data_IF_962059362149
#
_entry.id   IF_962059362149
#
_cell.length_a   1.000
_cell.length_b   1.000
_cell.length_c   1.000
_cell.angle_alpha   90.00
_cell.angle_beta   90.00
_cell.angle_gamma   90.00
#
_symmetry.space_group_name_H-M   'P 1'
#
loop_
_entity.id
_entity.type
_entity.pdbx_description
1 polymer ?
#
# COMPACT_ATOMS: atom_id res chain seq x y z
N UNK A 1 -23.48 -25.32 -23.34
CA UNK A 1 -23.74 -26.03 -22.32
C UNK A 1 -23.08 -24.57 -21.34
N UNK A 2 -23.61 -24.70 -20.03
CA UNK A 2 -23.47 -23.31 -19.47
C UNK A 2 -22.26 -23.28 -18.81
N UNK A 3 -21.37 -22.33 -18.08
CA UNK A 3 -20.09 -22.12 -17.46
C UNK A 3 -21.23 -21.88 -15.88
N UNK A 4 -20.55 -23.00 -15.20
CA UNK A 4 -21.29 -22.78 -13.76
C UNK A 4 -19.48 -22.27 -13.23
N UNK A 5 -19.32 -21.22 -13.23
CA UNK A 5 -18.29 -20.32 -12.49
C UNK A 5 -18.95 -20.06 -11.55
N UNK A 6 -18.48 -21.45 -10.37
CA UNK A 6 -18.51 -21.07 -8.65
C UNK A 6 -18.00 -19.64 -8.15
N UNK A 7 -18.34 -18.98 -8.04
CA UNK A 7 -17.66 -17.98 -7.36
C UNK A 7 -17.99 -18.70 -5.99
N UNK A 8 -17.14 -19.20 -5.43
CA UNK A 8 -16.81 -19.46 -3.73
C UNK A 8 -16.29 -17.70 -2.82
N UNK A 9 -17.30 -17.50 -2.57
CA UNK A 9 -16.86 -16.39 -1.47
C UNK A 9 -16.48 -16.87 -0.36
N UNK A 10 -15.59 -17.20 0.19
CA UNK A 10 -15.08 -17.59 1.44
C UNK A 10 -15.09 -16.34 2.29
N UNK A 11 -16.40 -16.49 2.87
CA UNK A 11 -16.60 -15.67 3.77
C UNK A 11 -15.70 -16.02 5.36
N UNK A 12 -14.59 -15.87 5.59
CA UNK A 12 -13.97 -16.43 6.57
C UNK A 12 -14.19 -15.18 8.27
N UNK A 13 -15.91 -15.67 8.86
CA UNK A 13 -16.11 -15.02 9.95
C UNK A 13 -15.23 -15.84 11.23
N UNK A 14 -13.93 -14.94 11.28
CA UNK A 14 -13.22 -15.23 12.27
C UNK A 14 -13.81 -14.72 14.08
N UNK A 15 -14.84 -15.29 14.56
CA UNK A 15 -14.65 -15.14 15.64
C UNK A 15 -13.45 -14.79 16.55
N UNK A 16 -13.54 -13.25 17.12
CA UNK A 16 -12.52 -13.00 18.13
C UNK A 16 -12.82 -13.52 19.24
N UNK A 17 -11.98 -14.36 19.73
CA UNK A 17 -11.55 -14.41 21.26
C UNK A 17 -10.00 -13.92 21.71
N UNK A 18 -10.43 -12.43 22.27
CA UNK A 18 -8.75 -12.01 22.61
C UNK A 18 -9.33 -11.08 24.03
N UNK A 19 -8.28 -11.41 25.26
CA UNK A 19 -9.00 -11.11 26.45
C UNK A 19 -8.14 -9.82 26.85
N UNK A 20 -7.30 -9.25 26.15
CA UNK A 20 -6.60 -8.07 26.67
C UNK A 20 -7.75 -6.16 26.28
N UNK A 21 -8.01 -5.66 27.38
CA UNK A 21 -8.54 -4.62 27.42
C UNK A 21 -7.87 -3.59 26.43
N UNK A 22 -8.55 -2.90 25.69
CA UNK A 22 -8.04 -1.23 24.71
C UNK A 22 -7.35 -0.65 25.55
N UNK A 23 -6.12 -0.18 24.87
CA UNK A 23 -5.20 0.68 25.25
C UNK A 23 -4.13 0.66 26.41
N UNK A 24 -3.99 -0.92 26.18
CA UNK A 24 -2.86 -1.09 27.39
C UNK A 24 -1.37 -1.12 26.46
N UNK A 25 -0.93 -0.86 25.31
CA UNK A 25 0.50 -0.77 24.94
C UNK A 25 0.29 1.00 24.58
N UNK A 26 1.94 1.43 24.87
CA UNK A 26 2.07 2.68 23.93
C UNK A 26 2.59 3.23 22.82
N UNK A 27 2.90 4.07 22.44
CA UNK A 27 3.34 4.27 20.82
C UNK A 27 1.73 3.96 19.86
N UNK A 28 0.99 4.38 20.65
CA UNK A 28 0.03 4.49 19.76
C UNK A 28 -0.04 4.99 17.93
N UNK A 29 1.02 5.97 18.10
CA UNK A 29 0.96 6.30 16.56
C UNK A 29 1.38 4.87 15.82
N UNK A 30 1.88 4.08 15.78
CA UNK A 30 2.00 2.81 15.18
C UNK A 30 0.86 1.98 14.34
N UNK A 31 0.04 2.83 14.91
CA UNK A 31 -1.18 2.27 15.03
C UNK A 31 -2.16 3.17 13.39
N UNK A 32 -1.82 4.30 13.51
CA UNK A 32 -1.52 5.24 12.24
C UNK A 32 -1.35 4.81 10.79
N UNK A 33 -2.00 4.94 9.82
CA UNK A 33 -2.18 4.63 8.49
C UNK A 33 -0.96 5.32 7.76
N UNK A 34 -0.24 5.25 7.17
CA UNK A 34 0.34 5.68 6.11
C UNK A 34 0.19 5.73 4.45
N UNK A 35 0.10 6.59 3.71
CA UNK A 35 -0.29 7.30 2.47
C UNK A 35 -1.87 6.83 2.15
N UNK A 36 -2.55 8.37 1.62
CA UNK A 36 -3.74 8.33 0.86
C UNK A 36 -4.45 6.79 0.33
N UNK A 37 -3.76 6.53 -0.46
CA UNK A 37 -3.95 5.13 -1.38
C UNK A 37 -4.88 3.91 -0.27
N UNK A 38 -3.64 3.22 0.80
CA UNK A 38 -4.05 2.32 1.84
C UNK A 38 -4.92 3.10 2.60
N UNK A 39 -4.77 4.02 3.39
CA UNK A 39 -5.76 4.58 4.12
C UNK A 39 -7.28 4.84 3.09
N UNK A 40 -7.20 5.18 2.19
CA UNK A 40 -8.69 5.22 1.96
C UNK A 40 -9.32 3.96 1.20
N UNK A 41 -8.39 2.69 1.29
CA UNK A 41 -8.59 1.60 1.41
C UNK A 41 -8.90 0.21 2.41
N UNK A 42 -9.25 1.28 3.18
CA UNK A 42 -9.53 0.58 5.06
C UNK A 42 -8.45 0.22 5.18
N UNK A 43 -7.01 0.25 4.97
CA UNK A 43 -5.91 -0.18 5.82
C UNK A 43 -5.38 -1.51 5.09
N UNK A 44 -6.35 -1.88 4.24
CA UNK A 44 -6.02 -3.53 3.58
C UNK A 44 -5.35 -3.49 2.51
N UNK A 45 -3.91 -3.54 3.02
CA UNK A 45 -3.03 -3.59 2.34
C UNK A 45 -1.84 -4.45 3.19
N UNK A 46 -2.43 -5.61 3.32
CA UNK A 46 -0.74 -6.84 3.93
C UNK A 46 -0.28 -7.48 2.65
N UNK A 47 -1.38 -7.52 1.53
CA UNK A 47 -1.24 -8.73 0.24
C UNK A 47 -0.77 -7.69 -0.65
N UNK A 48 -0.21 -6.49 -0.68
CA UNK A 48 -0.40 -5.41 -1.79
C UNK A 48 1.09 -5.18 -2.01
N UNK A 49 1.73 -5.65 -3.18
CA UNK A 49 3.30 -5.60 -4.01
C UNK A 49 3.60 -4.60 -4.99
N UNK A 50 4.59 -4.07 -4.96
CA UNK A 50 5.19 -2.81 -6.27
C UNK A 50 4.76 -1.26 -5.70
N UNK A 51 4.45 -1.69 -4.43
CA UNK A 51 4.33 -0.03 -3.79
C UNK A 51 5.35 0.22 -2.76
N UNK A 52 5.86 1.60 -2.88
CA UNK A 52 7.18 2.14 -1.82
C UNK A 52 6.39 2.37 -0.59
N UNK A 53 4.99 2.59 -0.69
CA UNK A 53 4.16 2.80 0.51
C UNK A 53 4.08 1.11 1.38
N UNK A 54 4.30 0.57 0.65
CA UNK A 54 4.77 -0.75 0.93
C UNK A 54 5.51 -1.18 2.71
N UNK A 55 6.45 -0.30 2.06
CA UNK A 55 7.40 -0.45 3.60
C UNK A 55 6.62 -0.22 4.91
N UNK A 56 5.44 0.72 4.92
CA UNK A 56 4.53 0.71 6.14
C UNK A 56 3.94 0.19 6.52
N UNK A 57 3.48 -0.84 5.73
CA UNK A 57 2.53 -2.03 5.91
C UNK A 57 2.72 -3.62 5.79
N UNK A 58 3.48 -3.85 4.91
CA UNK A 58 3.78 -5.21 4.82
C UNK A 58 5.20 -4.60 3.93
N UNK A 59 6.69 -5.07 4.25
CA UNK A 59 7.93 -4.87 4.00
C UNK A 59 8.26 -5.86 2.60
N UNK A 60 7.57 -6.33 2.72
CA UNK A 60 7.50 -7.46 1.34
C UNK A 60 7.04 -7.07 0.08
N UNK A 61 5.70 -6.27 0.12
CA UNK A 61 5.49 -5.62 -0.80
C UNK A 61 6.71 -4.61 -1.87
N UNK A 62 7.42 -4.07 -1.12
CA UNK A 62 8.61 -3.16 -1.72
C UNK A 62 9.24 -4.42 -2.78
N UNK A 63 9.68 -5.50 -2.57
CA UNK A 63 10.31 -6.54 -3.53
C UNK A 63 9.71 -6.53 -4.60
N UNK A 64 8.96 -6.03 -5.38
CA UNK A 64 8.11 -5.99 -6.62
C UNK A 64 8.66 -4.67 -7.36
N UNK A 65 9.36 -3.91 -6.72
CA UNK A 65 9.87 -2.18 -7.06
C UNK A 65 10.96 -2.78 -8.07
N UNK A 66 10.25 -1.92 -9.72
CA UNK A 66 11.22 -2.18 -10.31
C UNK A 66 11.98 -0.56 -10.77
N UNK A 67 11.64 0.60 -10.58
CA UNK A 67 12.25 1.62 -10.51
C UNK A 67 12.19 1.86 -9.01
N UNK A 68 13.83 3.15 -9.07
CA UNK A 68 13.96 4.19 -7.75
C UNK A 68 12.67 5.04 -7.48
N UNK A 69 12.12 4.70 -7.03
CA UNK A 69 10.87 5.46 -6.01
C UNK A 69 10.97 6.50 -4.90
N UNK A 70 10.12 7.60 -4.67
CA UNK A 70 10.24 8.08 -3.52
C UNK A 70 8.85 8.83 -3.62
N UNK A 71 8.37 9.11 -2.19
CA UNK A 71 6.99 8.79 -1.69
C UNK A 71 7.04 10.19 -0.99
N UNK A 72 6.22 11.07 -0.31
CA UNK A 72 6.00 11.90 0.33
C UNK A 72 4.52 11.74 1.02
N UNK A 73 3.99 12.24 2.20
CA UNK A 73 2.37 12.52 2.36
C UNK A 73 2.04 12.95 4.04
N UNK A 74 1.53 13.75 3.68
CA UNK A 74 0.87 14.76 4.78
C UNK A 74 -0.67 14.04 4.91
N UNK A 75 -0.72 13.99 6.17
CA UNK A 75 -2.26 13.98 6.85
C UNK A 75 -2.52 15.14 8.02
N UNK A 76 -3.47 15.91 7.52
CA UNK A 76 -4.38 16.71 8.68
C UNK A 76 -4.92 15.42 9.43
N UNK A 77 -4.99 15.11 10.53
CA UNK A 77 -5.34 13.81 11.23
C UNK A 77 -6.44 14.28 12.04
N UNK A 78 -6.43 14.25 13.20
CA UNK A 78 -7.49 14.79 14.19
C UNK A 78 -7.33 15.84 14.73
N UNK A 79 -7.96 16.96 14.87
CA UNK A 79 -8.00 18.34 15.85
C UNK A 79 -6.31 19.11 15.16
N UNK A 80 -5.33 19.44 16.44
CA UNK A 80 -4.54 19.66 15.82
C UNK A 80 -2.87 18.69 15.59
N UNK A 81 -3.69 17.47 15.70
CA UNK A 81 -2.63 16.08 15.22
C UNK A 81 -2.35 16.65 13.46
N UNK A 82 -0.76 16.19 13.30
CA UNK A 82 -0.75 16.65 12.34
C UNK A 82 0.71 15.24 11.80
N UNK A 83 0.77 14.41 10.88
CA UNK A 83 1.65 14.03 10.77
C UNK A 83 2.36 14.14 9.12
N UNK A 84 3.68 13.78 8.88
CA UNK A 84 4.01 13.78 7.58
C UNK A 84 5.38 12.53 7.56
N UNK A 85 5.49 12.02 6.77
CA UNK A 85 6.20 10.72 6.07
C UNK A 85 7.13 11.31 4.59
N UNK A 86 8.18 10.36 4.77
CA UNK A 86 8.84 10.50 3.54
C UNK A 86 9.85 9.16 3.34
N UNK A 87 9.66 8.87 1.90
CA UNK A 87 10.57 7.48 1.70
C UNK A 87 11.17 7.19 0.56
N UNK A 88 12.03 6.28 0.57
CA UNK A 88 13.17 6.35 -0.81
C UNK A 88 12.87 5.05 -0.95
N UNK A 89 12.96 4.23 -1.78
CA UNK A 89 12.99 2.77 -2.38
C UNK A 89 14.02 2.72 -3.39
N UNK A 90 15.29 2.42 -3.39
CA UNK A 90 15.70 1.12 -4.62
C UNK A 90 15.94 0.30 -4.86
N UNK A 91 15.50 -0.31 -6.13
CA UNK A 91 16.13 -1.89 -6.65
C UNK A 91 17.47 -1.97 -6.93
N UNK A 92 18.22 -2.98 -6.54
CA UNK A 92 19.22 -3.31 -6.89
C UNK A 92 19.65 -4.66 -7.41
N UNK A 93 19.84 -4.92 -8.49
CA UNK A 93 19.47 -5.91 -9.70
C UNK A 93 20.27 -7.37 -8.83
N UNK A 94 19.26 -8.19 -8.95
CA UNK A 94 19.39 -9.46 -8.23
C UNK A 94 19.73 -9.32 -6.52
N UNK A 95 19.62 -8.29 -5.75
CA UNK A 95 20.13 -8.10 -3.97
C UNK A 95 18.82 -8.04 -3.87
N UNK A 96 17.92 -7.54 -4.39
CA UNK A 96 16.28 -7.27 -4.28
C UNK A 96 16.61 -5.41 -3.93
N UNK A 97 15.15 -5.21 -3.22
CA UNK A 97 14.73 -3.84 -3.19
C UNK A 97 15.12 -3.16 -1.53
N UNK A 98 16.09 -1.96 -1.57
CA UNK A 98 16.81 -1.60 -0.47
C UNK A 98 15.51 0.25 -0.10
N UNK A 99 15.14 0.05 1.11
CA UNK A 99 13.99 1.14 1.20
C UNK A 99 14.41 2.06 2.42
N UNK A 100 14.11 3.32 3.00
CA UNK A 100 14.02 3.96 3.91
C UNK A 100 13.17 5.05 4.10
N UNK A 101 12.25 4.98 5.19
CA UNK A 101 11.58 6.36 5.54
C UNK A 101 11.87 6.77 6.85
N UNK A 102 11.37 8.35 6.83
CA UNK A 102 10.92 9.00 7.98
C UNK A 102 9.63 9.09 8.57
N UNK A 103 9.09 9.26 9.38
CA UNK A 103 7.64 9.54 9.70
C UNK A 103 7.44 10.49 11.13
N UNK A 104 7.09 11.61 11.25
CA UNK A 104 6.61 12.43 12.27
C UNK A 104 5.77 12.68 12.34
N UNK A 105 5.17 12.27 13.74
CA UNK A 105 3.79 13.36 13.90
C UNK A 105 4.23 14.40 14.99
N UNK A 106 3.18 15.53 15.06
CA UNK A 106 3.42 16.46 15.88
C UNK A 106 1.69 16.85 16.34
N UNK A 107 2.04 17.18 17.36
CA UNK A 107 0.44 18.06 18.05
C UNK A 107 0.84 19.56 18.05
N UNK A 108 0.11 20.80 17.68
CA UNK A 108 0.10 21.96 18.32
C UNK A 108 -0.01 22.08 19.80
N UNK A 109 0.88 23.24 20.18
CA UNK A 109 0.91 23.64 21.82
C UNK A 109 -0.41 23.44 22.39
N UNK A 110 -1.03 23.22 23.67
CA UNK A 110 -1.64 23.29 24.35
C UNK A 110 -1.42 23.42 25.66
N UNK A 111 -2.36 24.56 26.62
CA UNK A 111 -1.91 25.36 27.49
C UNK A 111 -2.53 23.85 28.73
N UNK A 112 -1.37 23.70 29.54
CA UNK A 112 -1.12 22.77 31.00
C UNK A 112 -1.81 22.94 31.70
N UNK A 113 -2.41 22.23 32.55
CA UNK A 113 -3.22 22.29 33.73
C UNK A 113 -2.84 21.40 35.03
N UNK A 114 -2.90 21.47 35.83
CA UNK A 114 -2.92 20.05 37.19
C UNK A 114 -4.38 20.04 37.14
N UNK A 115 -4.12 19.15 38.74
CA UNK A 115 -5.82 18.37 39.42
C UNK A 115 -6.42 19.27 39.87
N UNK A 116 -6.10 20.61 40.22
CA UNK A 116 -6.36 21.36 40.62
C UNK A 116 -7.41 22.78 39.51
N UNK A 117 -6.72 22.45 38.29
CA UNK A 117 -7.67 23.56 37.51
C UNK A 117 -6.08 24.82 37.55
N UNK A 118 -5.28 24.97 38.20
CA UNK A 118 -3.99 25.51 38.06
C UNK A 118 -3.16 25.70 36.82
N UNK A 119 -3.39 26.13 35.95
CA UNK A 119 -2.44 26.59 34.82
C UNK A 119 -0.35 26.46 35.39
N UNK A 120 0.01 25.30 34.72
CA UNK A 120 1.67 24.94 35.29
C UNK A 120 1.86 25.32 33.96
N UNK A 121 2.33 25.52 32.47
CA UNK A 121 2.37 25.41 31.25
C UNK A 121 1.68 26.41 30.40
N UNK A 122 2.24 27.36 29.48
CA UNK A 122 1.51 27.98 28.45
C UNK A 122 1.91 26.76 27.66
N UNK A 123 2.77 26.20 27.16
CA UNK A 123 2.76 25.42 26.02
C UNK A 123 3.52 23.81 26.45
N UNK A 124 2.40 22.82 25.84
CA UNK A 124 2.27 21.47 26.24
C UNK A 124 2.63 20.82 25.29
N UNK A 125 3.18 20.36 24.21
CA UNK A 125 3.69 18.95 23.24
C UNK A 125 3.81 18.09 22.98
N UNK A 126 3.84 17.50 21.98
CA UNK A 126 3.93 16.01 21.84
C UNK A 126 4.10 15.63 20.93
N UNK A 127 5.59 15.04 20.04
CA UNK A 127 5.55 14.58 19.23
C UNK A 127 6.40 13.13 19.01
N UNK A 128 5.80 12.31 17.91
CA UNK A 128 6.66 11.09 17.59
C UNK A 128 7.42 11.24 16.43
N UNK A 129 8.31 10.08 16.25
CA UNK A 129 9.01 9.98 15.25
C UNK A 129 9.73 8.53 15.09
N UNK A 130 9.85 8.16 13.67
CA UNK A 130 9.85 6.88 13.51
C UNK A 130 11.42 6.99 12.27
N UNK A 131 12.19 6.59 11.91
CA UNK A 131 12.84 6.01 10.76
C UNK A 131 13.06 4.76 10.89
N UNK A 132 12.57 3.51 9.76
CA UNK A 132 12.38 2.77 8.92
C UNK A 132 14.14 2.53 8.30
N UNK A 133 14.69 1.36 8.22
CA UNK A 133 15.20 0.82 7.20
C UNK A 133 14.66 -0.31 6.65
N UNK A 134 14.44 -0.58 5.45
CA UNK A 134 13.83 -2.19 5.08
C UNK A 134 14.73 -2.20 3.77
N UNK A 135 14.39 -3.69 3.70
CA UNK A 135 14.42 -4.51 2.46
C UNK A 135 13.62 -5.87 2.24
N UNK A 136 13.09 -5.74 0.84
CA UNK A 136 12.74 -6.39 0.10
C UNK A 136 13.18 -7.47 -0.94
N UNK A 137 12.84 -8.92 -1.10
CA UNK A 137 13.35 -9.56 -2.22
C UNK A 137 12.30 -10.46 -2.45
N UNK A 138 12.60 -10.65 -3.84
CA UNK A 138 11.36 -11.41 -4.63
C UNK A 138 12.22 -12.62 -5.05
N UNK A 139 11.70 -13.96 -4.55
CA UNK A 139 12.17 -15.43 -4.96
C UNK A 139 12.07 -15.72 -5.95
N UNK A 140 11.04 -15.00 -7.23
CA UNK A 140 10.64 -15.84 -8.49
C UNK A 140 11.85 -15.78 -9.79
N UNK A 141 12.72 -15.07 -9.39
CA UNK A 141 13.76 -14.99 -10.62
C UNK A 141 15.11 -15.81 -9.92
N UNK A 142 15.13 -15.67 -8.73
CA UNK A 142 16.40 -16.81 -8.50
C UNK A 142 15.41 -18.15 -8.40
N UNK A 143 14.62 -18.48 -7.65
CA UNK A 143 14.15 -19.76 -7.59
C UNK A 143 12.64 -20.40 -8.16
N UNK A 144 12.36 -19.55 -8.92
CA UNK A 144 10.80 -19.92 -9.66
C UNK A 144 9.56 -19.76 -8.24
N UNK A 145 9.95 -19.34 -7.25
CA UNK A 145 9.10 -19.24 -6.31
C UNK A 145 8.02 -17.74 -6.67
N UNK A 146 6.66 -17.95 -6.57
CA UNK A 146 6.06 -17.45 -6.63
C UNK A 146 5.66 -16.31 -5.21
N UNK A 147 7.00 -15.69 -4.23
CA UNK A 147 6.71 -15.36 -2.85
C UNK A 147 7.45 -14.47 -2.95
N UNK A 148 7.54 -12.82 -2.44
CA UNK A 148 8.46 -12.32 -1.75
C UNK A 148 8.43 -12.20 -0.50
N UNK A 149 9.32 -11.43 0.30
CA UNK A 149 9.94 -11.54 2.00
C UNK A 149 10.27 -10.35 1.75
N UNK A 150 10.08 -9.69 3.23
CA UNK A 150 10.79 -8.73 3.56
C UNK A 150 11.29 -8.14 5.40
N UNK A 151 11.32 -7.25 5.59
CA UNK A 151 11.73 -7.06 6.82
C UNK A 151 12.54 -5.28 7.11
N UNK A 152 11.61 -4.91 8.09
CA UNK A 152 11.73 -3.44 8.39
C UNK A 152 12.54 -2.76 9.94
N UNK A 153 13.54 -2.15 9.88
CA UNK A 153 14.37 -2.34 10.79
C UNK A 153 13.20 -0.71 11.59
N UNK A 154 12.95 -0.53 12.94
CA UNK A 154 12.32 0.97 13.43
C UNK A 154 13.01 1.45 14.68
N UNK A 155 13.31 2.55 14.06
CA UNK A 155 13.65 3.33 15.44
C UNK A 155 12.89 3.95 15.78
N UNK A 156 12.29 4.17 17.44
CA UNK A 156 10.98 5.16 17.69
C UNK A 156 11.27 5.78 18.91
N UNK A 157 11.12 7.23 18.75
CA UNK A 157 10.89 7.82 19.75
C UNK A 157 10.01 8.47 20.24
N UNK A 158 9.05 8.71 21.24
CA UNK A 158 8.15 9.29 21.71
C UNK A 158 8.26 10.85 22.71
N UNK A 159 8.20 11.87 22.32
CA UNK A 159 8.49 13.12 23.62
C UNK A 159 7.21 13.65 23.57
N UNK A 160 6.93 13.77 24.93
CA UNK A 160 5.81 14.01 25.96
C UNK A 160 6.80 14.74 26.86
N UNK A 161 5.58 16.21 27.22
CA UNK A 161 6.11 17.19 27.66
C UNK A 161 7.43 17.41 28.55
N UNK A 162 7.41 16.53 29.80
CA UNK A 162 8.44 16.25 30.44
C UNK A 162 9.38 14.82 30.11
N UNK A 163 9.19 13.84 28.92
CA UNK A 163 9.68 12.93 29.20
C UNK A 163 10.06 12.41 27.22
N UNK A 164 11.10 11.71 27.36
CA UNK A 164 11.11 11.05 26.05
C UNK A 164 11.56 9.73 25.98
N UNK A 165 10.62 8.62 25.34
CA UNK A 165 10.95 7.51 25.40
C UNK A 165 11.81 6.67 23.89
N UNK A 166 12.74 6.13 23.63
CA UNK A 166 13.18 5.12 22.69
C UNK A 166 12.88 4.09 22.62
N UNK A 167 12.92 3.30 21.31
CA UNK A 167 12.20 1.79 21.20
C UNK A 167 12.84 1.62 19.87
N UNK A 168 13.40 0.03 19.89
CA UNK A 168 13.61 -0.19 18.52
C UNK A 168 12.42 -1.51 18.04
N UNK A 169 12.08 -1.72 16.67
CA UNK A 169 10.79 -2.26 16.38
C UNK A 169 11.27 -3.23 15.18
N UNK A 170 10.84 -4.52 14.41
CA UNK A 170 10.95 -4.88 13.62
C UNK A 170 9.49 -5.23 12.96
N UNK A 171 9.51 -5.42 11.91
CA UNK A 171 8.19 -5.64 10.52
C UNK A 171 8.98 -6.62 10.17
N UNK A 172 8.24 -7.69 9.79
CA UNK A 172 8.84 -8.73 8.60
C UNK A 172 7.74 -9.35 8.50
N UNK A 173 7.52 -9.79 7.00
CA UNK A 173 6.12 -9.84 6.05
C UNK A 173 6.45 -10.84 4.70
N UNK A 174 5.48 -11.54 4.40
CA UNK A 174 5.75 -12.02 3.12
C UNK A 174 4.28 -11.99 2.54
N UNK A 175 4.14 -12.14 1.19
CA UNK A 175 4.01 -11.90 0.02
C UNK A 175 3.44 -13.02 -1.00
N UNK A 176 2.83 -14.18 -0.97
CA UNK A 176 2.67 -15.26 -1.92
C UNK A 176 1.64 -15.07 -3.03
N UNK A 177 1.80 -15.62 -4.15
CA UNK A 177 1.06 -15.10 -5.44
C UNK A 177 0.34 -16.97 -6.12
N UNK A 178 -0.66 -16.73 -5.75
CA UNK A 178 -0.79 -17.82 -6.86
C UNK A 178 -2.65 -17.84 -7.13
N UNK A 179 -2.42 -17.87 -8.57
CA UNK A 179 -3.97 -18.21 -9.46
C UNK A 179 -4.68 -16.57 -9.51
N UNK A 180 -4.06 -15.56 -9.20
CA UNK A 180 -4.51 -14.34 -9.51
C UNK A 180 -5.05 -13.62 -8.42
N UNK A 181 -4.63 -14.59 -7.21
CA UNK A 181 -4.53 -13.70 -5.68
C UNK A 181 -2.79 -13.43 -5.25
N UNK A 182 -3.10 -12.52 -4.42
CA UNK A 182 -1.49 -12.52 -3.68
C UNK A 182 -2.59 -12.47 -2.14
N UNK A 183 -1.46 -13.85 -0.79
CA UNK A 183 -1.88 -13.68 0.33
C UNK A 183 -0.88 -12.56 1.09
N UNK A 184 -0.94 -12.34 1.85
CA UNK A 184 -0.07 -11.57 2.79
C UNK A 184 -0.14 -11.65 4.11
N UNK A 185 1.07 -12.04 4.75
CA UNK A 185 0.88 -12.23 6.42
C UNK A 185 2.39 -11.22 6.44
N UNK A 186 2.17 -10.38 7.21
CA UNK A 186 3.00 -9.64 8.02
C UNK A 186 2.88 -9.47 9.63
N UNK A 187 3.94 -9.84 10.67
CA UNK A 187 4.36 -8.94 11.91
C UNK A 187 4.53 -7.87 11.91
N UNK A 188 4.11 -6.88 12.46
CA UNK A 188 4.43 -5.44 12.73
C UNK A 188 4.90 -5.03 14.18
N UNK A 189 5.64 -4.37 14.55
CA UNK A 189 6.32 -3.77 15.46
C UNK A 189 6.56 -5.10 16.89
N UNK A 190 6.91 -5.87 16.27
CA UNK A 190 7.69 -6.57 17.04
C UNK A 190 8.89 -6.15 18.07
N UNK A 191 9.36 -5.99 18.89
CA UNK A 191 10.72 -6.08 19.58
C UNK A 191 10.30 -5.49 21.20
N UNK A 192 11.93 -5.02 21.54
CA UNK A 192 11.77 -5.53 23.29
C UNK A 192 10.64 -4.43 23.19
N UNK A 193 10.70 -5.16 25.32
CA UNK A 193 10.12 -3.93 26.07
C UNK A 193 10.68 -2.84 26.53
N UNK A 194 10.66 -1.70 26.81
CA UNK A 194 10.85 -0.81 27.00
C UNK A 194 10.50 -0.02 28.47
N UNK A 195 11.34 0.75 29.66
CA UNK A 195 10.58 1.20 30.32
C UNK A 195 9.94 2.52 30.63
N UNK A 196 8.96 2.87 30.36
CA UNK A 196 7.84 4.14 30.68
C UNK A 196 8.26 4.44 32.57
N UNK A 197 8.72 5.32 33.06
CA UNK A 197 8.43 5.70 34.55
C UNK A 197 8.46 4.85 35.01
N UNK A 198 9.13 3.70 35.50
CA UNK A 198 8.93 1.95 36.28
C UNK A 198 7.70 0.90 35.37
N UNK A 199 7.20 1.64 34.62
CA UNK A 199 6.19 0.68 33.87
C UNK A 199 6.81 -0.11 32.83
N UNK A 200 6.72 -1.44 32.11
CA UNK A 200 7.00 -1.65 30.80
C UNK A 200 5.70 -1.41 30.07
N UNK A 201 6.06 -0.55 28.84
CA UNK A 201 5.60 -0.31 28.04
C UNK A 201 5.59 -1.59 26.78
N UNK A 202 4.06 -1.80 26.26
CA UNK A 202 4.12 -3.12 25.38
C UNK A 202 4.30 -2.44 24.06
N UNK A 203 4.94 -2.82 22.89
CA UNK A 203 4.91 -2.00 21.85
C UNK A 203 3.15 -2.84 20.95
N UNK A 204 2.20 -2.12 20.00
CA UNK A 204 1.09 -2.83 20.18
C UNK A 204 1.73 -3.17 18.51
N UNK A 205 2.30 -4.80 18.87
CA UNK A 205 2.54 -6.19 18.29
C UNK A 205 1.04 -6.58 17.24
N UNK A 206 0.87 -6.37 15.90
CA UNK A 206 0.43 -6.60 15.04
C UNK A 206 0.78 -7.62 14.46
N UNK A 207 -0.04 -8.81 14.55
CA UNK A 207 -0.10 -9.79 13.33
C UNK A 207 -1.39 -9.87 12.07
N UNK A 208 -1.11 -9.30 11.15
CA UNK A 208 -1.69 -9.11 9.77
C UNK A 208 -1.85 -9.96 9.15
N UNK A 209 -3.12 -10.42 8.44
CA UNK A 209 -3.28 -11.42 6.93
C UNK A 209 -4.10 -10.28 6.07
N UNK A 210 -3.80 -10.76 5.00
CA UNK A 210 -4.21 -10.04 3.39
C UNK A 210 -4.43 -10.92 2.69
N UNK A 211 -5.89 -10.76 1.76
CA UNK A 211 -5.41 -11.29 0.50
C UNK A 211 -6.12 -10.47 -0.67
N UNK A 212 -5.89 -10.50 -1.28
CA UNK A 212 -6.27 -9.24 -2.48
C UNK A 212 -6.29 -10.14 -4.40
N UNK A 213 -7.49 -9.43 -5.14
CA UNK A 213 -7.37 -9.80 -6.46
C UNK A 213 -7.21 -8.77 -7.04
N UNK A 214 -6.77 -8.83 -8.36
CA UNK A 214 -7.07 -7.76 -9.73
C UNK A 214 -7.70 -8.30 -10.73
N UNK A 215 -9.08 -7.85 -10.95
CA UNK A 215 -9.91 -8.10 -12.02
C UNK A 215 -10.28 -7.39 -12.72
N UNK A 216 -9.58 -6.98 -13.93
CA UNK A 216 -9.58 -6.37 -15.28
C UNK A 216 -8.93 -4.93 -14.31
N UNK A 217 -10.12 -4.06 -14.24
CA UNK A 217 -9.83 -2.69 -13.56
C UNK A 217 -9.89 -2.66 -11.90
N UNK A 218 -10.49 -3.42 -11.50
CA UNK A 218 -10.91 -3.53 -10.34
C UNK A 218 -9.93 -4.37 -9.25
N UNK A 219 -9.54 -3.50 -8.09
CA UNK A 219 -8.76 -4.21 -7.36
C UNK A 219 -9.34 -4.64 -6.10
N UNK A 220 -9.61 -5.84 -5.44
CA UNK A 220 -10.44 -5.79 -4.17
C UNK A 220 -9.46 -6.65 -3.11
N UNK A 221 -9.62 -5.86 -1.74
CA UNK A 221 -8.88 -6.15 -0.59
C UNK A 221 -9.42 -6.98 0.58
N UNK A 222 -9.03 -7.52 1.35
CA UNK A 222 -9.15 -7.76 2.55
C UNK A 222 -8.01 -8.19 3.61
N UNK A 223 -8.13 -7.89 4.75
CA UNK A 223 -7.22 -8.05 5.62
C UNK A 223 -7.80 -8.23 7.26
N UNK A 224 -7.16 -9.06 8.00
CA UNK A 224 -7.66 -8.91 8.93
C UNK A 224 -6.37 -8.90 10.24
N UNK A 225 -6.24 -8.15 11.66
CA UNK A 225 -5.62 -7.87 12.21
C UNK A 225 -5.71 -8.01 13.80
N UNK A 226 -4.60 -8.87 14.36
CA UNK A 226 -5.07 -8.82 15.45
C UNK A 226 -3.11 -8.54 16.32
N UNK A 227 -3.82 -6.76 17.13
CA UNK A 227 -3.16 -6.85 18.05
C UNK A 227 -3.12 -7.29 19.08
N UNK A 228 -2.02 -7.07 20.27
CA UNK A 228 -2.06 -7.77 21.58
C UNK A 228 -2.37 -6.40 22.95
N UNK A 229 -3.37 -5.76 22.31
CA UNK A 229 -3.85 -4.51 22.76
C UNK A 229 -5.19 -3.51 22.46
N UNK A 230 -5.34 -4.71 21.68
CA UNK A 230 -7.26 -4.87 21.04
C UNK A 230 -7.79 -6.35 20.91
N UNK A 231 -9.29 -5.79 20.67
CA UNK A 231 -9.82 -7.11 20.09
C UNK A 231 -9.37 -6.87 18.37
N UNK A 232 -9.68 -8.31 17.54
CA UNK A 232 -9.06 -8.28 16.11
C UNK A 232 -10.22 -7.46 15.35
N UNK A 233 -9.91 -7.33 14.42
CA UNK A 233 -10.52 -6.41 13.31
C UNK A 233 -10.81 -6.29 11.79
N UNK A 234 -11.22 -6.40 10.86
CA UNK A 234 -11.16 -6.56 9.67
C UNK A 234 -11.24 -5.32 9.01
N UNK A 235 -10.45 -5.12 7.65
CA UNK A 235 -10.59 -3.95 6.60
C UNK A 235 -10.99 -4.77 5.04
N UNK A 236 -11.87 -3.90 4.54
CA UNK A 236 -12.08 -4.43 3.02
C UNK A 236 -11.95 -2.91 2.16
N UNK A 237 -11.23 -3.08 0.93
CA UNK A 237 -10.69 -2.44 0.17
C UNK A 237 -11.24 -2.71 -1.19
N UNK A 238 -11.31 -1.77 -1.75
CA UNK A 238 -11.92 -1.61 -3.87
C UNK A 238 -11.19 -0.62 -3.97
N UNK A 239 -10.46 -0.70 -5.09
CA UNK A 239 -9.82 0.54 -5.85
C UNK A 239 -10.49 0.14 -7.58
N UNK A 240 -10.77 0.99 -8.32
CA UNK A 240 -11.48 0.82 -9.46
C UNK A 240 -10.62 2.41 -10.36
N UNK A 241 -9.69 1.28 -11.08
CA UNK A 241 -9.14 2.37 -11.90
C UNK A 241 -10.06 2.81 -13.19
N UNK A 242 -10.12 4.01 -13.80
CA UNK A 242 -10.00 4.84 -15.24
C UNK A 242 -9.01 4.58 -16.08
N UNK A 243 -9.03 3.88 -16.76
CA UNK A 243 -8.01 4.44 -18.26
C UNK A 243 -6.74 4.07 -17.52
N UNK A 244 -6.28 3.30 -16.32
CA UNK A 244 -5.32 3.59 -15.49
C UNK A 244 -4.49 4.75 -15.15
N UNK A 245 -5.42 5.64 -15.17
CA UNK A 245 -5.19 7.56 -14.91
C UNK A 245 -5.55 7.70 -13.29
N UNK A 246 -6.96 7.24 -13.53
CA UNK A 246 -7.78 7.98 -12.29
C UNK A 246 -8.45 6.67 -11.80
N UNK A 247 -8.20 6.56 -10.46
CA UNK A 247 -8.62 5.63 -9.26
C UNK A 247 -9.37 6.01 -8.38
N UNK A 248 -10.59 5.55 -8.27
CA UNK A 248 -11.67 5.80 -7.27
C UNK A 248 -11.34 4.87 -6.19
N UNK A 249 -11.23 4.89 -4.78
CA UNK A 249 -11.13 4.11 -3.70
C UNK A 249 -12.38 3.77 -2.55
N UNK A 250 -12.59 2.67 -2.13
CA UNK A 250 -13.64 2.82 -0.99
C UNK A 250 -12.99 1.92 -0.32
N UNK A 251 -13.35 2.03 1.31
CA UNK A 251 -12.56 1.15 2.35
C UNK A 251 -13.37 0.92 3.66
N UNK A 252 -13.40 -0.46 4.23
CA UNK A 252 -14.56 -0.13 5.07
C UNK A 252 -13.58 -1.02 6.32
N UNK A 253 -13.50 -0.63 7.77
CA UNK A 253 -13.29 -1.08 8.78
C UNK A 253 -14.06 -1.21 9.71
N UNK A 254 -14.03 -2.69 10.21
CA UNK A 254 -15.10 -3.26 10.91
C UNK A 254 -15.33 -2.85 12.43
N UNK A 255 -14.56 -2.66 12.89
CA UNK A 255 -14.31 -2.17 14.49
C UNK A 255 -13.12 -0.84 14.66
N UNK A 256 -13.85 -0.06 14.14
CA UNK A 256 -13.30 1.71 14.18
C UNK A 256 -13.32 2.64 15.36
N UNK A 257 -12.41 2.66 16.09
CA UNK A 257 -12.24 3.27 17.72
C UNK A 257 -13.11 4.78 17.70
N UNK A 258 -13.36 5.24 15.80
CA UNK A 258 -13.76 6.84 16.20
C UNK A 258 -15.06 6.71 15.41
N UNK A 259 -15.44 5.66 15.63
CA UNK A 259 -17.76 5.91 15.01
C UNK A 259 -17.62 5.54 13.10
N UNK A 260 -16.91 6.36 13.06
CA UNK A 260 -17.12 5.90 11.65
C UNK A 260 -16.05 4.72 10.86
N UNK A 261 -16.45 3.71 9.51
CA UNK A 261 -15.93 2.95 9.17
C UNK A 261 -15.53 3.14 7.95
N UNK A 262 -15.80 4.09 7.15
CA UNK A 262 -16.18 4.05 5.95
C UNK A 262 -14.39 5.42 5.70
N UNK A 263 -14.01 4.38 4.58
CA UNK A 263 -12.92 5.32 4.22
C UNK A 263 -13.17 5.85 2.49
N UNK A 264 -12.95 6.71 2.46
CA UNK A 264 -12.89 7.04 0.42
C UNK A 264 -11.78 7.77 0.03
N UNK A 265 -11.11 7.61 -1.29
CA UNK A 265 -10.71 8.21 -1.94
C UNK A 265 -9.90 8.27 -3.17
N UNK A 266 -8.79 8.94 -4.33
CA UNK A 266 -9.29 9.36 -5.39
C UNK A 266 -7.47 9.22 -5.61
N UNK A 267 -7.20 8.70 -6.35
CA UNK A 267 -5.77 8.88 -6.88
C UNK A 267 -5.66 9.51 -8.93
N UNK A 268 -4.61 9.79 -9.23
CA UNK A 268 -4.05 10.34 -10.55
C UNK A 268 -2.86 9.73 -10.60
N UNK A 269 -3.06 9.07 -11.56
CA UNK A 269 -1.57 8.01 -12.19
C UNK A 269 -0.94 8.48 -13.46
N UNK A 270 0.31 8.58 -14.31
CA UNK A 270 0.90 9.19 -14.85
C UNK A 270 2.25 8.10 -14.69
N UNK A 271 3.17 8.57 -15.63
CA UNK A 271 4.19 7.25 -16.08
C UNK A 271 5.08 7.58 -15.36
N UNK A 272 5.32 8.53 -14.29
CA UNK A 272 6.28 9.52 -13.99
C UNK A 272 6.37 9.59 -12.38
N UNK A 273 4.12 9.82 -12.05
CA UNK A 273 4.54 9.98 -10.47
C UNK A 273 2.59 9.58 -10.33
N UNK A 274 2.55 9.02 -9.15
CA UNK A 274 1.25 9.15 -9.16
C UNK A 274 0.38 9.51 -7.73
N UNK A 275 -0.22 10.84 -7.43
CA UNK A 275 -0.88 11.65 -7.06
C UNK A 275 -2.09 10.79 -6.18
N UNK A 276 -2.10 10.39 -4.99
CA UNK A 276 -3.40 10.29 -4.00
C UNK A 276 -4.31 11.70 -3.10
N UNK A 277 -5.75 10.82 -2.71
CA UNK A 277 -6.19 11.81 -1.83
C UNK A 277 -6.96 11.17 -1.18
N UNK A 278 -7.05 11.12 0.59
CA UNK A 278 -7.51 10.35 0.88
C UNK A 278 -8.65 11.03 2.06
N UNK A 279 -9.93 10.56 2.19
CA UNK A 279 -10.76 11.52 3.06
C UNK A 279 -11.24 10.26 3.96
N UNK A 280 -11.29 10.72 5.01
CA UNK A 280 -12.09 10.09 6.08
C UNK A 280 -12.35 10.32 6.75
N UNK A 281 -14.18 10.21 6.91
CA UNK A 281 -15.02 11.07 8.10
C UNK A 281 -14.85 10.08 9.56
N UNK A 282 -15.38 10.90 10.97
CA UNK A 282 -14.94 10.11 12.11
C UNK A 282 -16.05 10.99 12.70
N UNK A 283 -16.98 9.92 13.64
CA UNK A 283 -18.26 10.59 14.24
C UNK A 283 -18.01 11.88 15.18
N UNK A 284 -17.12 11.99 15.44
CA UNK A 284 -17.00 12.81 16.90
C UNK A 284 -15.74 13.69 16.83
N UNK A 285 -14.80 13.74 15.85
CA UNK A 285 -13.33 14.11 16.05
C UNK A 285 -12.90 14.44 14.21
N UNK A 286 -14.09 15.41 13.81
CA UNK A 286 -14.07 15.73 12.19
C UNK A 286 -13.19 14.62 11.60
N UNK A 287 -12.83 15.50 10.44
CA UNK A 287 -12.29 14.55 9.02
C UNK A 287 -10.90 14.75 8.67
N UNK A 288 -10.45 13.54 8.75
CA UNK A 288 -8.94 13.19 8.15
C UNK A 288 -8.79 13.47 7.01
N UNK A 289 -8.15 14.09 5.99
CA UNK A 289 -7.12 14.49 5.17
C UNK A 289 -6.01 13.75 4.83
N UNK A 290 -5.79 12.87 4.13
CA UNK A 290 -4.70 12.61 3.70
C UNK A 290 -4.13 12.78 2.16
N UNK A 291 -2.92 13.63 1.88
CA UNK A 291 -2.10 13.34 0.69
C UNK A 291 -1.23 13.07 0.38
N UNK A 292 -0.92 12.37 -0.53
CA UNK A 292 0.43 11.83 -1.13
C UNK A 292 0.93 11.93 -2.33
N UNK A 293 2.09 11.74 -2.39
CA UNK A 293 2.89 12.10 -3.92
C UNK A 293 3.57 10.84 -3.82
N UNK A 294 3.85 9.39 -5.12
CA UNK A 294 4.90 8.62 -5.03
C UNK A 294 5.23 9.37 -6.78
N UNK A 295 6.54 9.24 -6.67
CA UNK A 295 7.67 9.86 -7.57
C UNK A 295 8.75 8.38 -8.30
N UNK A 296 8.68 8.76 -9.37
CA UNK A 296 9.74 7.83 -10.22
C UNK A 296 11.07 8.44 -10.41
N UNK A 297 12.37 8.58 -9.88
CA UNK A 297 13.28 9.09 -10.31
C UNK A 297 14.46 8.37 -10.83
N UNK A 298 15.65 8.88 -11.10
CA UNK A 298 17.14 8.26 -12.09
C UNK A 298 16.85 6.79 -12.65
N UNK A 299 15.73 6.69 -13.74
CA UNK A 299 16.25 5.43 -14.09
C UNK A 299 15.21 5.82 -15.61
N UNK A 300 15.83 6.02 -16.80
CA UNK A 300 15.69 6.00 -17.96
C UNK A 300 15.72 3.80 -18.08
N UNK A 301 16.03 3.18 -17.16
CA UNK A 301 15.65 1.47 -17.95
C UNK A 301 15.94 0.84 -16.67
N UNK A 302 15.08 -0.29 -16.35
CA UNK A 302 14.65 -1.15 -15.42
C UNK A 302 16.16 -1.84 -14.56
N UNK A 303 16.68 -1.75 -13.68
CA UNK A 303 17.55 -2.60 -13.22
C UNK A 303 17.86 -4.25 -13.54
N UNK A 304 19.00 -4.79 -14.07
CA UNK A 304 18.95 -5.82 -15.25
C UNK A 304 18.10 -7.28 -14.73
N UNK A 305 17.92 -7.50 -13.54
CA UNK A 305 16.91 -8.61 -13.78
C UNK A 305 15.61 -8.29 -13.72
N UNK A 306 15.02 -7.00 -13.50
CA UNK A 306 13.92 -6.07 -13.40
C UNK A 306 13.64 -6.31 -15.42
N UNK A 307 14.69 -6.28 -15.66
CA UNK A 307 14.64 -6.29 -17.43
C UNK A 307 13.73 -7.76 -17.77
N UNK A 308 13.77 -8.57 -17.38
CA UNK A 308 13.08 -9.54 -17.71
C UNK A 308 11.71 -9.74 -17.28
N UNK A 309 11.96 -9.32 -16.12
CA UNK A 309 9.93 -9.07 -15.41
C UNK A 309 9.53 -8.33 -16.44
N UNK A 310 10.30 -7.48 -16.41
CA UNK A 310 9.52 -5.75 -17.21
C UNK A 310 8.98 -6.31 -18.73
N UNK A 311 10.42 -6.99 -19.35
CA UNK A 311 9.73 -8.07 -20.89
C UNK A 311 8.95 -8.69 -20.61
N UNK A 312 8.83 -9.29 -19.84
CA UNK A 312 7.34 -9.80 -19.85
C UNK A 312 6.08 -9.48 -19.80
N UNK A 313 6.00 -8.70 -18.95
CA UNK A 313 5.12 -7.75 -18.09
C UNK A 313 4.61 -6.80 -19.72
N UNK A 314 5.13 -6.29 -20.43
CA UNK A 314 5.44 -5.56 -21.63
C UNK A 314 5.09 -6.44 -22.71
N UNK A 315 5.67 -7.80 -22.82
CA UNK A 315 4.91 -9.06 -23.63
C UNK A 315 3.09 -9.12 -22.87
N UNK A 316 3.46 -9.56 -22.13
CA UNK A 316 1.69 -9.68 -21.44
C UNK A 316 0.88 -8.52 -22.16
N UNK A 317 0.99 -7.02 -21.42
CA UNK A 317 0.25 -6.23 -21.95
C UNK A 317 0.46 -6.11 -23.16
N UNK A 318 1.24 -6.07 -24.27
CA UNK A 318 0.96 -5.64 -25.74
C UNK A 318 0.07 -7.22 -26.14
N UNK A 319 0.33 -8.27 -25.64
CA UNK A 319 -1.05 -9.72 -26.08
C UNK A 319 -2.10 -9.48 -25.93
N UNK A 320 -2.23 -8.36 -24.72
CA UNK A 320 -3.84 -8.00 -24.21
C UNK A 320 -3.96 -6.93 -25.22
N UNK A 321 -3.26 -5.91 -25.48
CA UNK A 321 -3.76 -4.80 -26.68
C UNK A 321 -3.77 -5.53 -28.11
N UNK A 322 -3.18 -6.65 -28.32
CA UNK A 322 -2.85 -7.33 -29.72
C UNK A 322 -4.32 -7.91 -29.63
N UNK A 323 -5.04 -8.97 -28.57
CA UNK A 323 -6.06 -9.36 -28.40
C UNK A 323 -7.35 -8.33 -28.70
N UNK A 324 -7.05 -7.77 -28.29
CA UNK A 324 -8.75 -5.87 -28.18
C UNK A 324 -8.43 -6.40 -29.80
N UNK A 325 -7.50 -5.03 -30.16
CA UNK A 325 -7.33 -5.22 -31.77
C UNK A 325 -7.80 -6.63 -32.55
N UNK A 326 -7.51 -7.80 -32.53
CA UNK A 326 -8.13 -8.65 -33.36
C UNK A 326 -9.84 -8.64 -33.10
N UNK A 327 -10.18 -8.47 -32.06
CA UNK A 327 -11.88 -8.20 -31.71
C UNK A 327 -12.34 -7.21 -32.61
N UNK A 328 -11.59 -6.31 -32.74
CA UNK A 328 -11.98 -4.87 -33.79
C UNK A 328 -12.19 -5.12 -35.37
N UNK A 329 -10.99 -5.88 -35.00
CA UNK A 329 -11.03 -6.21 -36.82
C UNK A 329 -12.08 -6.76 -37.62
N UNK A 330 -12.40 -7.74 -36.22
CA UNK A 330 -13.38 -8.81 -36.44
C UNK A 330 -14.85 -8.45 -36.63
N UNK A 331 -15.04 -7.23 -35.86
CA UNK A 331 -16.01 -6.13 -36.24
C UNK A 331 -16.31 -5.13 -37.24
N UNK A 332 -14.81 -5.08 -38.25
CA UNK A 332 -14.50 -4.19 -39.31
C UNK A 332 -14.37 -2.65 -38.61
N UNK A 333 -13.94 -2.67 -37.26
CA UNK A 333 -13.76 -1.29 -36.51
C UNK A 333 -11.48 -1.34 -37.35
N UNK A 334 -11.66 -1.13 -38.15
CA UNK A 334 -10.10 -1.46 -38.51
C UNK A 334 -9.39 -0.14 -37.79
N UNK A 335 -9.68 1.12 -38.02
CA UNK A 335 -9.24 2.16 -37.15
C UNK A 335 -8.87 2.28 -35.90
N UNK A 336 -9.72 1.24 -35.39
CA UNK A 336 -9.77 1.28 -33.71
C UNK A 336 -9.22 0.06 -33.65
N UNK A 337 -8.67 -1.07 -34.64
CA UNK A 337 -7.50 -2.21 -34.64
C UNK A 337 -6.35 -1.56 -34.66
N UNK A 338 -6.20 -1.14 -35.65
CA UNK A 338 -4.76 -0.36 -35.80
C UNK A 338 -4.08 0.60 -34.35
N UNK A 339 -4.78 1.59 -33.98
CA UNK A 339 -4.69 2.00 -32.84
C UNK A 339 -4.29 1.17 -31.76
N UNK A 340 -5.07 0.04 -31.61
CA UNK A 340 -4.81 -1.41 -30.61
C UNK A 340 -3.42 -1.77 -30.94
N UNK A 341 -3.55 -2.22 -32.35
CA UNK A 341 -1.65 -2.84 -32.26
C UNK A 341 -0.57 -1.75 -32.05
N UNK A 342 -0.87 -0.51 -32.74
CA UNK A 342 0.28 0.52 -33.01
C UNK A 342 0.36 0.44 -31.18
N UNK A 343 -0.72 0.54 -30.35
CA UNK A 343 -0.25 0.57 -28.43
C UNK A 343 0.23 -0.48 -28.50
N UNK A 344 0.20 -1.82 -28.63
CA UNK A 344 0.71 -3.18 -28.90
C UNK A 344 2.12 -2.88 -29.02
N UNK A 345 2.64 -2.68 -30.10
CA UNK A 345 4.14 -2.48 -30.98
C UNK A 345 4.81 -1.03 -30.19
N UNK A 346 3.73 0.11 -29.24
CA UNK A 346 4.88 0.77 -28.32
C UNK A 346 5.71 0.09 -27.23
N UNK A 347 4.55 -0.80 -26.32
CA UNK A 347 4.91 -1.36 -25.62
C UNK A 347 6.21 -2.59 -25.92
N UNK A 348 6.32 -3.52 -27.02
CA UNK A 348 6.79 -4.53 -27.60
C UNK A 348 7.26 -4.29 -29.00
N UNK A 349 7.84 -3.99 -29.42
CA UNK A 349 8.16 -3.28 -30.81
C UNK A 349 8.34 -4.85 -31.63
N UNK A 350 8.82 -6.02 -31.03
CA UNK A 350 8.90 -7.29 -31.81
C UNK A 350 7.81 -8.31 -31.95
N UNK A 351 6.90 -7.46 -31.37
CA UNK A 351 5.24 -8.26 -31.68
C UNK A 351 5.14 -8.73 -32.82
N UNK A 352 5.37 -9.60 -33.66
CA UNK A 352 5.08 -10.39 -35.05
C UNK A 352 3.54 -10.52 -35.25
N UNK A 353 2.65 -10.58 -34.42
CA UNK A 353 1.42 -11.02 -34.62
C UNK A 353 0.95 -9.50 -34.94
N UNK A 354 1.25 -8.20 -33.90
CA UNK A 354 0.56 -6.78 -34.04
C UNK A 354 1.14 -6.28 -35.36
N UNK A 355 2.63 -6.55 -36.20
CA UNK A 355 3.47 -5.69 -37.00
C UNK A 355 2.31 -6.47 -38.37
N UNK A 356 2.38 -8.01 -38.36
CA UNK A 356 1.14 -8.54 -39.71
C UNK A 356 -0.12 -8.08 -39.48
N UNK A 357 -0.85 -7.69 -38.34
CA UNK A 357 -2.21 -7.31 -38.53
C UNK A 357 -2.63 -5.90 -38.95
N UNK A 358 -1.79 -5.02 -38.15
CA UNK A 358 -1.63 -3.58 -38.47
C UNK A 358 -1.26 -3.34 -40.12
N UNK A 359 -0.48 -4.46 -40.47
CA UNK A 359 -0.79 -3.95 -41.81
C UNK A 359 -1.48 -4.56 -42.96
N UNK A 360 -2.48 -5.93 -42.31
CA UNK A 360 -3.60 -6.16 -42.97
C UNK A 360 -4.58 -5.39 -42.82
N UNK A 361 -4.70 -4.36 -41.18
CA UNK A 361 -5.83 -3.52 -41.18
C UNK A 361 -5.86 -2.23 -42.30
N UNK A 362 -4.65 -1.94 -42.52
CA UNK A 362 -4.04 -0.63 -43.44
C UNK A 362 -4.92 -1.29 -45.21
N UNK A 363 -4.65 -2.74 -45.53
CA UNK A 363 -4.94 -2.69 -46.65
C UNK A 363 -6.44 -2.81 -47.02
N UNK A 364 -7.30 -3.25 -45.41
CA UNK A 364 -8.76 -3.31 -46.03
C UNK A 364 -9.50 -1.89 -46.12
N UNK A 365 -8.59 -1.01 -45.49
CA UNK A 365 -9.12 0.99 -45.23
C UNK A 365 -9.07 1.33 -46.73
N UNK A 366 -8.07 0.86 -47.28
CA UNK A 366 -7.47 1.26 -48.58
C UNK A 366 -8.61 0.39 -49.87
N UNK A 367 -9.27 -0.65 -49.24
CA UNK A 367 -10.16 -0.89 -50.04
C UNK A 367 -11.25 -0.16 -50.49
#
# INVERSE_FOLDING_TARGET
>A
MEKNVLCLFFLCLFVSTGTAGPGTAGLDFLKIGVGAQPLSLGNAYASVDGGITSLFWNPAGTAKLLYPKGFFSYSHYLETIRFTSVAVAYPVDMLGVFSGSIYYLNMDDITGYDANDVQISDRISASDFMLTGGYGYDFKEMYDLDLSAGVGLKYLQENLYNSTFKILAVDAGLIYRVSGFNIGFVIQNFGSRSKFVEQDINLPLNYKFGISTKVSNLVILSDYNFYNDNTGYGNVGLEYSFYDIIAVRFGYITNSKFGENLRLGTGFSSKDFDLDFAYIPSSNLGVTYNSSLVWKFFAEEPSRGASSYVLEKRIESANGLYGKGLELMDRGRYLDAIEKFCDALQLYPEHKGALEKLEESYKQINK
#
